data_IF_292376782648
#
_entry.id   IF_292376782648
#
_cell.length_a   1.000
_cell.length_b   1.000
_cell.length_c   1.000
_cell.angle_alpha   90.00
_cell.angle_beta   90.00
_cell.angle_gamma   90.00
#
_symmetry.space_group_name_H-M   'P 1'
#
loop_
_entity.id
_entity.type
_entity.pdbx_description
1 polymer ?
#
# COMPACT_ATOMS: atom_id res chain seq x y z
N UNK A 1 25.00 -9.27 3.02
CA UNK A 1 24.10 -7.59 3.89
C UNK A 1 22.51 -8.71 3.84
N UNK A 2 22.40 -8.63 5.26
CA UNK A 2 21.27 -9.35 5.99
C UNK A 2 19.92 -8.27 5.35
N UNK A 3 18.38 -8.27 5.36
CA UNK A 3 17.13 -7.71 4.57
C UNK A 3 17.08 -6.30 5.75
N UNK A 4 17.21 -6.62 6.89
CA UNK A 4 17.33 -5.76 7.41
C UNK A 4 18.51 -4.51 7.08
N UNK A 5 20.15 -4.73 6.54
CA UNK A 5 20.55 -3.94 5.92
C UNK A 5 20.07 -3.02 5.09
N UNK A 6 19.78 -3.83 4.18
CA UNK A 6 19.17 -3.34 2.76
C UNK A 6 18.09 -2.35 3.53
N UNK A 7 17.08 -2.87 4.18
CA UNK A 7 16.08 -1.86 4.38
C UNK A 7 16.76 -0.59 5.18
N UNK A 8 18.05 -1.01 5.74
CA UNK A 8 18.72 0.62 6.33
C UNK A 8 18.96 1.41 5.25
N UNK A 9 19.79 0.87 4.42
CA UNK A 9 20.13 1.04 2.94
C UNK A 9 19.05 1.94 2.06
N UNK A 10 17.77 1.70 1.93
CA UNK A 10 16.77 2.62 1.18
C UNK A 10 16.45 3.02 2.20
N UNK A 11 16.19 3.12 3.72
CA UNK A 11 15.74 3.95 5.21
C UNK A 11 16.43 5.27 4.94
N UNK A 12 17.63 5.18 4.33
CA UNK A 12 18.88 5.77 5.48
C UNK A 12 19.43 7.07 3.90
N UNK A 13 18.83 6.11 2.91
CA UNK A 13 18.56 7.52 1.55
C UNK A 13 17.91 8.30 1.90
N UNK A 14 17.52 9.28 2.21
CA UNK A 14 17.06 10.66 2.85
C UNK A 14 16.90 10.77 1.30
N UNK A 15 15.51 10.94 0.77
CA UNK A 15 15.35 11.31 -0.26
C UNK A 15 15.92 12.93 -0.85
N UNK A 16 15.26 13.57 0.45
CA UNK A 16 15.60 15.23 0.15
C UNK A 16 17.51 15.07 0.19
N UNK A 17 18.21 14.36 0.55
CA UNK A 17 20.03 14.41 0.03
C UNK A 17 19.83 13.82 -1.41
N UNK A 18 19.02 12.70 -1.75
CA UNK A 18 19.36 11.89 -3.41
C UNK A 18 18.84 13.19 -4.39
N UNK A 19 18.02 14.27 -4.04
CA UNK A 19 17.60 15.32 -4.87
C UNK A 19 18.48 16.55 -4.64
N UNK A 20 19.18 16.43 -3.82
CA UNK A 20 20.08 17.71 -2.96
C UNK A 20 21.55 17.27 -4.26
N UNK A 21 21.55 16.21 -4.18
CA UNK A 21 23.51 15.47 -5.03
C UNK A 21 22.63 15.28 -6.15
N UNK A 22 21.47 14.95 -6.80
CA UNK A 22 20.66 14.93 -8.09
C UNK A 22 21.43 16.55 -8.64
N UNK A 23 21.69 16.55 -10.32
CA UNK A 23 20.84 18.10 -10.70
C UNK A 23 20.15 17.47 -11.47
N UNK A 24 19.28 18.57 -11.28
CA UNK A 24 17.83 18.72 -11.36
C UNK A 24 17.34 18.09 -12.73
N UNK A 25 18.24 17.92 -13.81
CA UNK A 25 17.97 17.05 -14.70
C UNK A 25 18.02 15.50 -14.74
N UNK A 26 18.52 15.11 -13.82
CA UNK A 26 18.62 13.04 -13.46
C UNK A 26 17.94 12.81 -12.15
N UNK A 27 17.25 13.64 -11.74
CA UNK A 27 16.66 13.43 -10.07
C UNK A 27 15.61 12.87 -10.27
N UNK A 28 14.44 12.83 -11.23
CA UNK A 28 13.32 11.94 -11.54
C UNK A 28 13.68 10.84 -11.97
N UNK A 29 14.77 10.18 -13.12
CA UNK A 29 15.20 8.99 -13.09
C UNK A 29 16.09 8.20 -12.01
N UNK A 30 16.40 8.66 -11.38
CA UNK A 30 17.47 8.25 -9.82
C UNK A 30 16.35 8.16 -8.95
N UNK A 31 15.22 8.78 -8.91
CA UNK A 31 14.15 8.11 -7.73
C UNK A 31 12.99 7.55 -8.39
N UNK A 32 12.99 7.38 -9.69
CA UNK A 32 12.44 6.20 -10.14
C UNK A 32 13.23 4.89 -9.80
N UNK A 33 14.17 4.75 -9.97
CA UNK A 33 15.04 3.39 -10.00
C UNK A 33 15.16 3.14 -8.37
N UNK A 34 15.22 4.33 -7.69
CA UNK A 34 15.05 3.79 -6.11
C UNK A 34 13.93 3.31 -5.46
N UNK A 35 12.43 3.90 -6.37
CA UNK A 35 10.95 3.68 -5.91
C UNK A 35 11.56 1.84 -6.57
N UNK A 36 11.78 1.21 -7.72
CA UNK A 36 11.99 0.57 -7.88
C UNK A 36 12.87 -0.45 -7.31
N UNK A 37 14.25 -0.04 -6.99
CA UNK A 37 14.64 -1.11 -6.11
C UNK A 37 13.75 -1.56 -4.84
N UNK A 38 13.11 -0.28 -3.68
CA UNK A 38 12.90 -0.17 -2.89
C UNK A 38 11.22 -1.48 -2.87
N UNK A 39 10.19 -1.27 -4.14
CA UNK A 39 9.52 -2.18 -4.20
C UNK A 39 10.22 -3.35 -4.60
N UNK A 40 11.25 -4.01 -4.99
CA UNK A 40 11.65 -5.23 -4.96
C UNK A 40 11.65 -5.80 -3.60
N UNK A 41 12.51 -5.10 -2.73
CA UNK A 41 12.94 -5.27 -1.36
C UNK A 41 11.71 -5.57 -0.69
N UNK A 42 10.41 -4.50 -0.88
CA UNK A 42 9.11 -4.44 -0.03
C UNK A 42 8.55 -5.94 -0.37
N UNK A 43 8.83 -6.86 -1.22
CA UNK A 43 7.87 -8.10 -1.32
C UNK A 43 8.69 -9.31 -0.88
N UNK A 44 10.24 -8.86 -0.96
CA UNK A 44 10.79 -9.82 0.21
C UNK A 44 10.71 -9.84 1.61
N UNK A 45 10.77 -8.24 1.80
CA UNK A 45 10.51 -8.01 3.49
C UNK A 45 9.32 -8.73 3.68
N UNK A 46 8.19 -8.61 3.16
CA UNK A 46 6.86 -8.83 3.61
C UNK A 46 6.65 -10.57 3.74
N UNK A 47 7.52 -10.91 2.62
CA UNK A 47 7.98 -12.60 2.66
C UNK A 47 8.45 -13.17 3.70
N UNK A 48 9.31 -12.40 4.36
CA UNK A 48 10.41 -12.85 5.45
C UNK A 48 9.04 -12.16 6.67
N UNK A 49 8.91 -11.04 6.58
CA UNK A 49 7.27 -10.71 7.92
C UNK A 49 6.00 -11.74 8.03
N UNK A 50 6.11 -12.46 6.85
CA UNK A 50 5.03 -13.71 6.64
C UNK A 50 5.45 -14.42 7.70
N UNK A 51 6.78 -15.17 7.64
CA UNK A 51 7.75 -15.93 7.83
C UNK A 51 7.77 -16.16 9.29
N UNK A 52 8.16 -14.96 9.35
CA UNK A 52 8.13 -14.25 11.27
C UNK A 52 7.02 -14.22 12.04
N UNK A 53 5.70 -13.95 11.07
CA UNK A 53 4.06 -13.86 12.06
C UNK A 53 4.18 -14.96 12.11
N UNK A 54 4.32 -16.16 11.33
CA UNK A 54 3.79 -17.84 11.21
C UNK A 54 4.57 -18.34 12.06
N UNK A 55 5.68 -17.61 12.77
CA UNK A 55 6.45 -18.74 13.63
C UNK A 55 6.03 -17.91 15.42
N UNK A 56 5.33 -16.76 15.43
CA UNK A 56 4.87 -16.64 16.35
C UNK A 56 3.17 -16.78 16.54
N UNK A 57 2.72 -17.27 15.40
CA UNK A 57 2.08 -17.77 15.58
C UNK A 57 1.52 -19.90 15.99
N UNK A 58 2.72 -20.27 15.36
CA UNK A 58 2.98 -21.01 15.64
C UNK A 58 3.11 -21.35 17.11
N UNK A 59 4.07 -21.06 17.54
CA UNK A 59 4.66 -20.67 19.08
C UNK A 59 2.94 -20.26 19.65
N UNK A 60 2.83 -19.28 19.31
CA UNK A 60 1.62 -19.23 20.02
C UNK A 60 -0.16 -20.49 20.53
N UNK A 61 0.18 -21.06 19.24
CA UNK A 61 -0.31 -22.66 19.19
C UNK A 61 0.16 -23.61 19.89
N UNK A 62 1.11 -23.92 20.15
CA UNK A 62 1.98 -24.45 21.31
C UNK A 62 1.96 -23.97 22.38
N UNK A 63 1.66 -23.53 23.10
CA UNK A 63 0.82 -22.50 23.97
C UNK A 63 -0.31 -23.22 24.52
N UNK A 64 -1.40 -23.26 23.42
CA UNK A 64 -2.54 -23.59 23.69
C UNK A 64 -2.80 -24.64 23.39
N UNK A 65 -1.98 -24.96 22.80
CA UNK A 65 -1.60 -26.94 22.73
C UNK A 65 -1.48 -27.52 24.42
N UNK A 66 -0.46 -26.77 25.17
CA UNK A 66 0.01 -27.22 26.44
C UNK A 66 -1.31 -27.16 27.49
N UNK A 67 -1.88 -25.39 27.49
CA UNK A 67 -2.95 -25.50 28.26
C UNK A 67 -3.89 -26.34 27.82
N UNK A 68 -4.25 -26.68 26.68
CA UNK A 68 -5.33 -27.96 26.23
C UNK A 68 -4.45 -29.29 27.28
N UNK A 69 -3.62 -29.85 27.03
CA UNK A 69 -2.80 -30.51 27.85
C UNK A 69 -3.06 -30.69 29.62
N UNK A 70 -2.60 -29.29 29.95
CA UNK A 70 -2.67 -29.09 31.50
C UNK A 70 -3.88 -29.30 31.86
N UNK A 71 -4.90 -29.23 31.19
CA UNK A 71 -6.22 -29.33 31.82
C UNK A 71 -7.22 -30.52 31.69
N UNK A 72 -6.56 -31.07 30.50
CA UNK A 72 -6.74 -32.62 30.30
C UNK A 72 -6.22 -33.67 31.55
N UNK A 73 -5.15 -32.91 31.76
CA UNK A 73 -4.11 -33.67 32.98
C UNK A 73 -4.71 -33.66 34.58
N UNK A 74 -5.06 -32.20 34.57
CA UNK A 74 -6.05 -31.79 35.71
C UNK A 74 -7.36 -32.71 35.91
N UNK A 75 -8.46 -32.89 34.81
CA UNK A 75 -8.82 -33.62 35.21
C UNK A 75 -9.19 -35.38 35.63
N UNK A 76 -8.18 -35.45 34.78
CA UNK A 76 -7.45 -37.25 35.20
C UNK A 76 -7.36 -37.15 36.28
N UNK A 77 -6.52 -36.42 36.86
CA UNK A 77 -6.13 -36.22 38.35
C UNK A 77 -6.66 -36.26 38.69
N UNK A 78 -8.05 -35.19 38.82
CA UNK A 78 -9.75 -35.37 39.50
C UNK A 78 -10.09 -36.52 39.52
N UNK A 79 -10.23 -37.02 38.44
CA UNK A 79 -11.23 -38.63 38.19
C UNK A 79 -9.92 -39.48 38.53
N UNK A 80 -8.77 -39.59 39.00
CA UNK A 80 -8.11 -40.99 39.69
C UNK A 80 -8.51 -40.52 40.94
N UNK A 81 -8.58 -39.40 41.78
CA UNK A 81 -9.06 -39.14 43.32
C UNK A 81 -10.18 -39.68 44.01
N UNK A 82 -11.18 -39.41 42.65
CA UNK A 82 -12.26 -39.69 42.73
C UNK A 82 -12.75 -40.93 42.74
N UNK A 83 -11.84 -42.05 42.28
CA UNK A 83 -11.81 -43.17 41.92
C UNK A 83 -10.97 -43.97 43.13
N UNK A 84 -10.40 -43.34 44.20
CA UNK A 84 -9.69 -43.44 45.07
C UNK A 84 -8.24 -44.18 44.61
N UNK A 85 -7.84 -44.14 43.77
CA UNK A 85 -7.15 -44.22 42.75
C UNK A 85 -5.65 -43.42 42.74
N UNK A 86 -4.80 -42.86 44.28
CA UNK A 86 -3.60 -41.84 44.42
C UNK A 86 -2.53 -41.69 43.77
N UNK A 87 -2.01 -43.30 43.27
CA UNK A 87 -1.09 -43.39 42.49
C UNK A 87 -1.13 -42.77 40.72
N UNK A 88 -2.36 -43.59 40.64
CA UNK A 88 -2.77 -42.85 39.20
C UNK A 88 -2.67 -40.80 39.42
N UNK A 89 -3.65 -40.26 40.52
CA UNK A 89 -3.70 -39.36 40.91
C UNK A 89 -2.00 -38.31 41.05
N UNK A 90 -1.40 -38.88 41.08
CA UNK A 90 0.32 -38.38 41.60
C UNK A 90 0.72 -38.12 40.45
N UNK A 91 0.96 -39.08 39.30
CA UNK A 91 1.49 -39.33 37.80
C UNK A 91 0.82 -38.43 36.62
N UNK A 92 -0.51 -38.55 37.17
CA UNK A 92 -1.12 -37.18 36.16
C UNK A 92 -0.82 -35.76 36.76
N UNK A 93 -0.42 -35.18 37.70
CA UNK A 93 -0.10 -34.19 38.46
C UNK A 93 1.18 -33.84 38.12
N UNK A 94 2.21 -35.13 38.27
CA UNK A 94 3.59 -34.89 37.53
C UNK A 94 3.43 -34.85 36.12
N UNK A 95 2.73 -35.52 34.94
CA UNK A 95 2.27 -34.89 34.04
C UNK A 95 1.66 -33.60 33.43
N UNK A 96 0.73 -33.01 34.56
CA UNK A 96 0.34 -31.65 34.66
C UNK A 96 1.94 -30.83 34.69
N UNK A 97 2.39 -31.14 35.94
CA UNK A 97 3.90 -30.14 36.43
C UNK A 97 5.05 -29.88 35.03
N UNK A 98 5.17 -30.74 34.22
CA UNK A 98 5.84 -31.07 33.54
C UNK A 98 5.37 -30.79 32.34
N UNK A 99 4.19 -30.56 31.55
CA UNK A 99 3.37 -29.87 31.01
C UNK A 99 3.71 -28.26 30.90
N UNK A 100 3.11 -27.70 32.26
CA UNK A 100 3.43 -26.47 33.34
C UNK A 100 4.97 -25.75 32.22
N UNK A 101 5.75 -26.63 32.96
CA UNK A 101 7.24 -25.91 32.54
C UNK A 101 7.34 -26.21 31.48
N UNK A 102 6.98 -27.36 30.45
CA UNK A 102 7.09 -26.52 29.00
C UNK A 102 6.36 -25.39 28.41
N UNK A 103 5.19 -25.46 29.01
CA UNK A 103 4.73 -23.62 28.76
C UNK A 103 5.23 -22.86 28.92
N UNK A 104 6.15 -22.95 30.56
CA UNK A 104 6.94 -21.55 30.72
C UNK A 104 8.03 -21.59 29.67
N UNK A 105 8.70 -22.29 29.05
CA UNK A 105 9.55 -22.05 27.94
C UNK A 105 8.78 -21.51 27.05
N UNK A 106 7.86 -21.88 26.66
CA UNK A 106 7.11 -21.56 24.93
C UNK A 106 6.41 -19.95 25.02
N UNK A 107 6.15 -19.80 26.53
CA UNK A 107 6.00 -18.68 26.68
C UNK A 107 7.12 -17.71 26.12
N UNK A 108 7.93 -18.06 26.86
CA UNK A 108 9.74 -17.17 26.75
C UNK A 108 9.72 -16.89 25.19
N UNK A 109 9.84 -18.06 24.66
CA UNK A 109 10.13 -18.40 23.30
C UNK A 109 8.68 -17.54 22.16
N UNK A 110 7.65 -17.40 22.59
CA UNK A 110 6.64 -16.84 21.76
C UNK A 110 6.74 -15.25 22.26
N UNK A 111 7.18 -15.01 23.50
CA UNK A 111 7.95 -13.49 23.91
C UNK A 111 8.81 -12.65 23.24
N UNK A 112 9.73 -13.47 22.61
CA UNK A 112 10.75 -13.05 21.33
C UNK A 112 10.20 -12.94 20.26
N UNK A 113 9.93 -14.54 19.67
CA UNK A 113 9.00 -14.23 18.15
C UNK A 113 7.90 -13.21 17.65
N UNK A 114 7.33 -12.60 19.13
CA UNK A 114 6.36 -11.59 18.88
C UNK A 114 7.24 -10.12 19.03
N UNK A 115 8.17 -9.85 19.60
CA UNK A 115 9.13 -8.76 19.79
C UNK A 115 9.14 -8.32 18.07
N UNK A 116 10.45 -9.94 18.08
CA UNK A 116 10.51 -9.81 16.35
C UNK A 116 9.69 -9.49 15.06
N UNK A 117 8.72 -9.91 15.61
CA UNK A 117 6.91 -10.23 14.64
C UNK A 117 6.37 -8.37 14.31
N UNK A 118 6.35 -7.98 15.96
CA UNK A 118 6.37 -7.00 15.70
C UNK A 118 6.90 -5.57 15.34
N UNK A 119 8.67 -5.75 15.16
CA UNK A 119 9.49 -5.09 14.74
C UNK A 119 9.59 -5.19 13.33
N UNK A 120 9.05 -5.91 12.44
CA UNK A 120 9.28 -6.37 11.25
C UNK A 120 7.72 -6.04 10.23
N UNK A 121 6.74 -5.81 11.42
CA UNK A 121 5.61 -5.68 11.14
C UNK A 121 5.26 -3.98 10.96
N UNK A 122 6.15 -3.01 11.74
CA UNK A 122 6.77 -1.80 11.60
C UNK A 122 7.53 -1.54 10.71
N UNK A 123 8.61 -2.22 10.67
CA UNK A 123 9.53 -1.82 9.62
C UNK A 123 8.94 -2.38 8.03
N UNK A 124 8.21 -3.24 7.94
CA UNK A 124 7.43 -3.21 6.73
C UNK A 124 6.49 -1.85 6.71
N UNK A 125 5.46 -1.48 7.97
CA UNK A 125 4.81 -0.44 7.43
C UNK A 125 5.50 0.79 6.81
N UNK A 126 6.80 0.42 7.80
CA UNK A 126 7.44 2.13 7.13
C UNK A 126 8.00 1.76 6.04
N UNK A 127 8.27 0.82 5.50
CA UNK A 127 8.77 0.89 3.99
C UNK A 127 7.58 1.19 2.74
N UNK A 128 6.70 0.78 3.42
CA UNK A 128 5.42 1.14 2.73
C UNK A 128 4.98 2.58 2.55
N UNK A 129 5.23 3.29 3.43
CA UNK A 129 4.91 4.52 3.62
C UNK A 129 6.16 5.36 2.75
N UNK A 130 7.00 5.40 3.14
CA UNK A 130 8.54 6.03 2.89
C UNK A 130 8.28 5.63 0.87
N UNK A 131 7.80 4.42 0.48
CA UNK A 131 7.84 4.27 -1.00
C UNK A 131 6.41 4.88 -1.58
N UNK A 132 5.24 5.02 -0.60
CA UNK A 132 4.23 6.58 -1.13
C UNK A 132 4.60 7.82 -1.26
N UNK A 133 5.62 8.10 0.07
CA UNK A 133 6.30 9.31 -0.24
C UNK A 133 7.27 9.99 -1.37
N UNK A 134 7.68 8.90 -1.53
CA UNK A 134 9.03 8.81 -2.72
C UNK A 134 8.09 9.30 -3.84
N UNK A 135 6.83 8.30 -4.05
CA UNK A 135 6.35 8.55 -5.59
C UNK A 135 5.45 9.52 -5.57
N UNK A 136 5.05 10.37 -4.57
CA UNK A 136 4.15 11.84 -4.21
C UNK A 136 5.78 12.60 -5.08
N UNK A 137 6.74 12.18 -4.18
CA UNK A 137 7.69 13.36 -4.47
C UNK A 137 8.25 13.21 -6.58
N UNK A 138 8.10 12.11 -6.73
CA UNK A 138 8.31 11.59 -8.06
C UNK A 138 7.69 12.77 -8.54
N UNK A 139 6.06 12.12 -8.69
CA UNK A 139 5.01 13.43 -9.32
C UNK A 139 5.23 14.57 -9.50
N UNK A 140 5.41 15.37 -8.20
CA UNK A 140 5.84 16.36 -8.11
C UNK A 140 7.35 17.31 -8.66
N UNK A 141 7.65 16.15 -8.59
CA UNK A 141 9.32 16.20 -9.35
C UNK A 141 8.93 16.65 -11.09
N UNK A 142 8.51 15.70 -11.64
CA UNK A 142 8.50 15.36 -12.36
C UNK A 142 6.81 16.60 -13.34
N UNK A 143 6.21 17.23 -12.71
CA UNK A 143 5.50 18.55 -13.00
C UNK A 143 6.14 19.56 -12.84
N UNK A 144 7.37 19.79 -11.45
CA UNK A 144 8.33 20.58 -12.04
C UNK A 144 8.96 21.07 -13.34
N UNK A 145 9.81 19.90 -13.94
CA UNK A 145 10.65 19.73 -14.89
C UNK A 145 9.82 19.80 -16.17
N UNK A 146 8.34 19.43 -16.18
CA UNK A 146 7.70 19.61 -17.38
C UNK A 146 7.04 21.33 -17.40
N UNK A 147 6.94 21.74 -16.55
CA UNK A 147 6.84 23.61 -16.55
C UNK A 147 8.46 24.42 -16.91
N UNK A 148 9.49 23.97 -16.25
CA UNK A 148 10.64 23.79 -16.52
C UNK A 148 11.41 23.71 -18.44
N UNK A 149 11.25 22.23 -18.83
CA UNK A 149 11.01 21.80 -20.06
C UNK A 149 10.46 23.19 -20.94
N UNK A 150 9.38 23.56 -20.67
CA UNK A 150 8.18 24.34 -21.59
C UNK A 150 8.80 26.07 -21.49
N UNK A 151 9.33 26.54 -19.80
CA UNK A 151 10.02 27.66 -19.90
C UNK A 151 11.00 27.93 -21.05
N UNK A 152 12.10 26.15 -20.61
CA UNK A 152 13.32 26.43 -21.37
C UNK A 152 13.21 26.86 -23.51
N UNK A 153 11.74 25.74 -23.27
CA UNK A 153 11.86 26.00 -24.94
C UNK A 153 11.20 27.63 -25.48
N UNK A 154 10.24 28.04 -24.13
CA UNK A 154 9.74 29.54 -24.43
C UNK A 154 10.62 30.61 -24.56
N UNK A 155 11.79 30.49 -23.66
CA UNK A 155 12.92 31.06 -23.33
C UNK A 155 13.55 31.38 -24.75
N UNK A 156 13.90 29.75 -25.05
CA UNK A 156 15.28 29.52 -26.61
C UNK A 156 14.16 29.89 -27.82
N UNK A 157 13.03 29.88 -27.63
CA UNK A 157 11.82 30.17 -29.18
C UNK A 157 12.05 31.82 -29.05
N UNK A 158 11.73 32.87 -27.73
CA UNK A 158 12.68 34.07 -27.52
C UNK A 158 13.37 34.29 -28.06
N UNK A 159 14.34 33.72 -27.90
CA UNK A 159 15.80 34.22 -27.90
C UNK A 159 15.98 33.85 -29.37
N UNK A 160 15.39 32.74 -30.23
CA UNK A 160 15.78 32.41 -31.24
C UNK A 160 14.85 33.38 -32.33
N UNK A 161 13.72 33.83 -32.00
CA UNK A 161 13.17 35.68 -32.25
C UNK A 161 13.50 36.68 -32.29
N UNK A 162 14.14 36.84 -31.27
CA UNK A 162 14.81 37.94 -30.79
C UNK A 162 16.70 37.96 -31.57
N UNK A 163 17.07 36.76 -31.99
CA UNK A 163 18.14 36.67 -32.67
C UNK A 163 18.08 36.56 -34.12
N UNK A 164 16.67 36.54 -34.81
CA UNK A 164 16.35 36.78 -35.84
C UNK A 164 15.76 38.42 -36.05
N UNK A 165 15.34 38.85 -34.98
CA UNK A 165 15.25 40.16 -35.65
C UNK A 165 15.95 41.56 -35.66
N UNK A 166 17.12 40.92 -36.76
CA UNK A 166 17.47 42.23 -37.72
C UNK A 166 17.25 42.26 -38.92
N UNK A 167 16.02 42.42 -39.18
CA UNK A 167 15.04 43.12 -40.07
C UNK A 167 13.85 43.22 -39.72
N UNK A 168 13.14 44.37 -39.31
CA UNK A 168 11.98 45.49 -38.88
C UNK A 168 10.90 45.73 -40.11
N UNK A 169 10.19 44.54 -40.44
CA UNK A 169 9.08 45.35 -41.08
C UNK A 169 7.84 44.22 -40.93
N UNK A 170 8.22 42.51 -40.32
CA UNK A 170 7.26 41.51 -40.44
C UNK A 170 6.94 41.15 -38.69
N UNK A 171 7.35 42.27 -37.86
CA UNK A 171 6.73 42.26 -36.92
C UNK A 171 5.19 42.15 -35.77
N UNK A 172 4.52 42.52 -37.01
CA UNK A 172 3.17 42.34 -36.38
C UNK A 172 2.67 41.44 -36.80
N UNK A 173 2.60 40.91 -37.57
CA UNK A 173 2.32 39.49 -38.49
C UNK A 173 2.53 38.65 -37.94
N UNK A 174 4.12 38.49 -37.44
CA UNK A 174 4.77 37.11 -36.57
C UNK A 174 4.02 37.43 -35.24
N UNK A 175 4.14 38.24 -34.40
CA UNK A 175 3.60 38.59 -33.18
C UNK A 175 2.28 38.43 -33.28
N UNK A 176 1.27 38.36 -33.93
CA UNK A 176 0.00 38.12 -34.22
C UNK A 176 0.13 36.51 -34.28
N UNK A 177 0.85 35.60 -35.39
CA UNK A 177 1.03 35.08 -35.27
C UNK A 177 1.67 33.39 -34.00
N UNK A 178 2.78 34.49 -33.27
CA UNK A 178 3.19 33.50 -32.13
C UNK A 178 2.05 33.80 -30.70
N UNK A 179 1.09 34.64 -30.74
CA UNK A 179 -0.13 35.36 -30.05
C UNK A 179 -1.16 34.37 -29.96
N UNK A 180 -1.51 34.18 -31.64
CA UNK A 180 -2.31 32.92 -31.77
C UNK A 180 -2.23 31.52 -31.43
N UNK A 181 -0.98 31.33 -31.45
CA UNK A 181 -0.04 30.02 -31.26
C UNK A 181 0.16 29.44 -29.54
N UNK A 182 0.07 30.79 -29.28
CA UNK A 182 0.21 30.64 -27.72
C UNK A 182 -0.88 30.57 -26.94
N UNK A 183 -1.93 30.89 -27.59
CA UNK A 183 -3.61 31.21 -27.47
C UNK A 183 -3.97 30.14 -27.54
N UNK A 184 -3.72 29.30 -28.93
CA UNK A 184 -4.40 27.90 -29.69
C UNK A 184 -3.63 26.74 -28.59
N UNK A 185 -2.22 27.12 -27.73
CA UNK A 185 -1.60 26.21 -26.38
C UNK A 185 -2.45 25.78 -25.66
N UNK A 186 -3.06 27.00 -24.93
CA UNK A 186 -3.25 27.29 -23.96
C UNK A 186 -5.29 26.82 -23.80
N UNK A 187 -5.34 27.63 -25.24
CA UNK A 187 -6.62 26.82 -25.37
C UNK A 187 -6.44 25.81 -25.36
N UNK A 188 -6.00 24.83 -26.42
CA UNK A 188 -5.92 23.34 -25.88
C UNK A 188 -5.56 22.97 -25.17
N UNK A 189 -4.48 23.39 -23.87
CA UNK A 189 -4.46 22.98 -22.60
C UNK A 189 -5.84 23.22 -21.57
N UNK A 190 -6.45 23.93 -21.89
CA UNK A 190 -7.75 24.77 -21.21
C UNK A 190 -8.79 23.70 -21.99
N UNK A 191 -8.80 23.16 -23.21
CA UNK A 191 -9.48 22.60 -23.68
C UNK A 191 -9.48 21.01 -23.05
N UNK A 192 -8.41 20.36 -22.78
CA UNK A 192 -7.72 19.27 -22.39
C UNK A 192 -8.28 19.18 -20.94
N UNK A 193 -8.27 20.25 -20.07
CA UNK A 193 -8.36 20.56 -18.59
C UNK A 193 -10.08 20.41 -19.14
N UNK A 194 -10.61 20.88 -19.77
CA UNK A 194 -12.01 20.79 -19.96
C UNK A 194 -12.98 19.58 -20.22
N UNK A 195 -12.35 19.32 -21.03
CA UNK A 195 -12.19 17.51 -21.74
C UNK A 195 -12.04 16.89 -20.34
N UNK A 196 -10.82 16.85 -19.50
CA UNK A 196 -10.91 15.95 -18.03
C UNK A 196 -12.03 16.33 -17.59
N UNK A 197 -12.29 17.65 -17.46
CA UNK A 197 -13.52 18.01 -16.64
C UNK A 197 -14.64 17.08 -16.98
N UNK A 198 -14.71 17.01 -18.56
CA UNK A 198 -16.40 16.56 -18.68
C UNK A 198 -16.25 15.23 -19.70
N UNK A 199 -14.92 14.12 -19.16
CA UNK A 199 -14.61 13.15 -19.07
C UNK A 199 -15.30 12.33 -18.02
N UNK A 200 -15.72 13.19 -16.81
CA UNK A 200 -16.73 13.39 -16.31
C UNK A 200 -18.21 12.88 -16.16
N UNK A 201 -18.38 12.19 -18.41
CA UNK A 201 -19.63 11.70 -18.47
C UNK A 201 -19.95 10.32 -18.07
N UNK A 202 -18.84 9.32 -17.37
CA UNK A 202 -19.61 8.66 -16.45
C UNK A 202 -19.58 8.40 -15.24
N UNK A 203 -20.16 9.80 -14.28
CA UNK A 203 -20.55 10.34 -13.21
C UNK A 203 -21.79 10.98 -13.86
N UNK A 204 -21.94 11.76 -14.95
CA UNK A 204 -23.19 11.73 -15.47
C UNK A 204 -24.17 10.35 -15.67
N UNK A 205 -23.50 9.39 -16.56
CA UNK A 205 -24.31 8.65 -16.68
C UNK A 205 -24.72 7.62 -15.50
N UNK A 206 -23.89 7.43 -14.05
CA UNK A 206 -24.15 6.96 -12.75
C UNK A 206 -25.25 7.89 -12.19
N UNK A 207 -25.62 9.52 -12.81
CA UNK A 207 -26.87 9.82 -12.31
C UNK A 207 -28.15 9.62 -12.78
N UNK A 208 -27.62 9.28 -14.15
CA UNK A 208 -29.14 8.63 -14.50
C UNK A 208 -29.75 6.86 -15.13
N UNK A 209 -28.87 6.41 -14.47
CA UNK A 209 -28.70 4.51 -14.86
C UNK A 209 -29.70 4.59 -13.24
N UNK A 210 -29.73 5.73 -12.55
CA UNK A 210 -30.20 5.63 -11.00
C UNK A 210 -32.41 6.21 -11.24
N UNK A 211 -32.21 6.49 -12.26
CA UNK A 211 -33.34 6.70 -12.53
C UNK A 211 -34.49 6.91 -13.65
N UNK A 212 -34.02 5.42 -14.75
CA UNK A 212 -34.32 4.66 -15.77
C UNK A 212 -35.51 2.99 -15.76
N UNK A 213 -35.16 2.83 -14.55
CA UNK A 213 -36.51 2.24 -14.28
C UNK A 213 -37.11 1.87 -13.34
N UNK A 214 -37.67 2.81 -13.07
CA UNK A 214 -39.49 2.68 -12.79
C UNK A 214 -40.27 2.82 -14.08
N UNK A 215 -40.40 1.63 -14.10
CA UNK A 215 -41.65 0.84 -13.51
C UNK A 215 -41.79 -0.53 -14.82
N UNK A 216 -42.91 -1.72 -13.30
CA UNK A 216 -43.46 -2.47 -13.53
C UNK A 216 -43.12 -3.83 -14.14
N UNK A 217 -42.08 -4.84 -13.18
CA UNK A 217 -42.79 -6.65 -13.72
C UNK A 217 -42.35 -6.94 -12.26
N UNK A 218 -41.52 -6.96 -11.62
CA UNK A 218 -40.62 -7.65 -10.52
C UNK A 218 -41.64 -7.72 -9.34
N UNK A 219 -42.71 -6.95 -8.85
CA UNK A 219 -43.44 -7.19 -7.50
C UNK A 219 -44.29 -7.90 -7.58
N UNK A 220 -44.94 -8.12 -8.81
CA UNK A 220 -46.19 -8.99 -9.36
C UNK A 220 -45.38 -10.82 -9.54
N UNK A 221 -43.97 -10.60 -9.95
CA UNK A 221 -43.49 -11.38 -10.51
C UNK A 221 -43.11 -12.08 -8.67
N UNK A 222 -42.70 -11.40 -7.62
CA UNK A 222 -42.03 -12.06 -6.53
C UNK A 222 -43.54 -11.92 -5.81
N UNK A 223 -44.45 -11.38 -5.69
CA UNK A 223 -46.15 -11.88 -5.33
C UNK A 223 -46.39 -13.41 -5.50
N UNK A 224 -46.26 -13.59 -7.19
CA UNK A 224 -46.16 -15.25 -7.98
C UNK A 224 -45.12 -15.93 -7.06
N UNK A 225 -44.20 -15.51 -6.99
CA UNK A 225 -43.07 -17.00 -6.06
C UNK A 225 -43.40 -17.32 -4.66
N UNK A 226 -43.91 -15.59 -4.17
CA UNK A 226 -44.40 -16.13 -2.32
C UNK A 226 -45.46 -17.13 -2.92
N UNK A 227 -46.24 -17.21 -3.62
CA UNK A 227 -47.39 -18.13 -3.46
C UNK A 227 -47.31 -19.71 -3.90
N UNK A 228 -46.19 -19.31 -5.06
CA UNK A 228 -45.51 -21.09 -4.88
C UNK A 228 -44.50 -21.31 -3.63
N UNK A 229 -43.93 -20.57 -2.92
CA UNK A 229 -43.09 -21.08 -2.15
C UNK A 229 -44.05 -21.43 -0.87
N UNK A 230 -45.49 -20.71 -0.66
CA UNK A 230 -46.06 -21.05 0.49
C UNK A 230 -47.18 -21.89 0.47
N UNK A 231 -47.19 -22.57 -0.49
CA UNK A 231 -48.19 -23.84 -0.66
C UNK A 231 -49.89 -23.96 -0.97
N UNK A 232 -49.98 -22.83 -2.34
CA UNK A 232 -51.37 -23.08 -2.93
C UNK A 232 -50.59 -22.59 -3.99
#
# INVERSE_FOLDING_TARGET
MGILSRFADIMSANINSLLEKAEAKNADIILEEYIRKARQNLDEVKAETAGVIADEMAAARKITDLDSEIVKLAKYAEQAVLAGNDEDAKKFLEGKANAAAKKADAENAYAQAKVNSDRMRQLTKKLVGDIGDAQNKLTELKSKLAVAEQSEKMAELSEKISSMAGGVSDYDHLADAVQKRIDSIDAKASLNKELDENYDINTLMDKYNVSADATATTVDAELAALKSQLGK
#
